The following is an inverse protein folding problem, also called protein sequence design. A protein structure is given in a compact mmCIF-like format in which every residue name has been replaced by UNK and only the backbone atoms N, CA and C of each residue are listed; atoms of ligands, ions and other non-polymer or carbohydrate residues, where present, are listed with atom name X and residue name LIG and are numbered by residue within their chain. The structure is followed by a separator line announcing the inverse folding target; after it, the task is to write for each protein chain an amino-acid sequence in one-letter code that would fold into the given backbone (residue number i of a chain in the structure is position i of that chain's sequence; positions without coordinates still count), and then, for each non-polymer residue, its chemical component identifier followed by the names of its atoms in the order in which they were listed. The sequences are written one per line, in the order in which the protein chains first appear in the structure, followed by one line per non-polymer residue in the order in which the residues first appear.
data_IF_846626671445
#
_entry.id   IF_846626671445
#
_cell.length_a   1.000
_cell.length_b   1.000
_cell.length_c   1.000
_cell.angle_alpha   90.00
_cell.angle_beta   90.00
_cell.angle_gamma   90.00
#
_symmetry.space_group_name_H-M   'P 1'
#
loop_
_entity.id
_entity.type
_entity.pdbx_description
1 polymer ?
#
# COMPACT_ATOMS: atom_id res chain seq x y z
N UNK A 1 -17.01 33.83 4.83
CA UNK A 1 -15.72 33.04 3.70
C UNK A 1 -16.75 31.87 3.72
N UNK A 2 -16.93 31.25 2.17
CA UNK A 2 -17.11 29.97 2.24
C UNK A 2 -16.17 28.89 3.27
N UNK A 3 -16.67 27.91 3.90
CA UNK A 3 -15.29 26.87 4.41
C UNK A 3 -14.92 25.89 3.13
N UNK A 4 -14.01 25.65 3.56
CA UNK A 4 -12.87 24.96 2.69
C UNK A 4 -13.32 23.44 2.61
N UNK A 5 -13.81 22.87 1.74
CA UNK A 5 -14.45 21.70 2.04
C UNK A 5 -13.48 20.49 0.92
N UNK A 6 -12.32 21.25 0.44
CA UNK A 6 -10.93 19.92 0.07
C UNK A 6 -10.11 20.61 0.56
N UNK A 7 -9.00 19.91 1.22
CA UNK A 7 -7.56 20.62 1.12
C UNK A 7 -7.01 19.55 0.87
N UNK A 8 -5.78 20.10 -0.30
CA UNK A 8 -4.45 19.69 -1.16
C UNK A 8 -3.19 20.31 -0.60
N UNK A 9 -2.80 18.99 -0.50
CA UNK A 9 -1.59 19.17 -0.42
C UNK A 9 -0.58 19.45 -1.56
N UNK A 10 0.70 19.92 -1.30
CA UNK A 10 1.65 19.97 -2.73
C UNK A 10 2.33 18.82 -2.88
N UNK A 11 3.12 18.70 -3.82
CA UNK A 11 3.90 17.51 -4.39
C UNK A 11 5.34 17.38 -3.35
N UNK A 12 5.44 18.99 -3.14
CA UNK A 12 7.04 19.89 -2.71
C UNK A 12 6.98 19.19 -1.15
N UNK A 13 5.36 18.86 -0.50
CA UNK A 13 5.01 18.52 1.13
C UNK A 13 4.51 17.07 1.37
N UNK A 14 5.03 16.45 -0.04
CA UNK A 14 4.83 14.47 0.83
C UNK A 14 6.00 14.47 1.13
N UNK A 15 5.57 13.73 2.23
CA UNK A 15 6.22 13.00 3.05
C UNK A 15 7.72 11.71 2.39
N UNK A 16 8.81 12.07 2.36
CA UNK A 16 9.68 11.54 2.34
C UNK A 16 9.67 10.17 2.78
N UNK A 17 8.96 9.78 3.78
CA UNK A 17 9.65 8.15 4.41
C UNK A 17 8.16 7.79 4.71
N UNK A 18 8.16 6.55 4.59
CA UNK A 18 7.08 5.61 5.54
C UNK A 18 7.65 5.33 7.06
N UNK A 19 6.33 5.50 8.01
CA UNK A 19 6.10 5.41 9.35
C UNK A 19 6.30 3.96 9.60
N UNK A 20 7.14 3.66 10.50
CA UNK A 20 6.91 2.00 10.53
C UNK A 20 6.43 2.12 12.40
N UNK A 21 5.26 1.53 12.43
CA UNK A 21 4.40 1.68 14.09
C UNK A 21 5.28 0.51 15.07
N UNK A 22 5.83 -0.63 14.70
CA UNK A 22 6.93 -1.21 15.40
C UNK A 22 7.82 -0.62 16.59
N UNK A 23 8.56 0.29 15.44
CA UNK A 23 9.36 1.35 16.61
C UNK A 23 8.75 1.83 17.93
N UNK A 24 7.77 2.03 17.85
CA UNK A 24 7.14 2.27 19.06
C UNK A 24 5.95 1.87 19.78
N UNK A 25 5.81 0.56 19.18
CA UNK A 25 4.64 -0.81 20.55
C UNK A 25 5.56 -0.65 21.54
N UNK A 26 7.25 -1.33 21.99
CA UNK A 26 7.56 -1.32 23.33
C UNK A 26 7.18 -0.12 24.19
N UNK A 27 7.52 0.97 23.39
CA UNK A 27 7.15 2.15 24.48
C UNK A 27 5.32 2.42 25.02
N UNK A 28 4.93 1.64 24.21
CA UNK A 28 3.45 1.53 24.53
C UNK A 28 2.93 0.30 25.20
N UNK A 29 3.83 -0.77 25.77
CA UNK A 29 4.03 -2.14 26.20
C UNK A 29 2.99 -2.80 25.37
N UNK A 30 3.48 -2.76 24.53
CA UNK A 30 2.93 -3.98 23.61
C UNK A 30 4.12 -4.81 22.94
N UNK A 31 3.82 -6.07 22.91
CA UNK A 31 4.75 -7.25 22.39
C UNK A 31 4.40 -7.66 21.48
N UNK A 32 4.59 -7.52 20.56
CA UNK A 32 4.02 -8.13 18.85
C UNK A 32 4.81 -9.65 18.57
N UNK A 33 3.84 -10.86 19.11
CA UNK A 33 4.11 -12.36 18.79
C UNK A 33 4.76 -11.89 17.09
N UNK A 34 6.01 -12.92 17.20
CA UNK A 34 6.59 -13.16 15.89
C UNK A 34 5.72 -13.68 15.25
N UNK A 35 5.74 -13.95 13.43
CA UNK A 35 5.01 -14.75 12.31
C UNK A 35 6.13 -15.89 13.05
N UNK A 36 5.38 -17.07 12.78
CA UNK A 36 5.58 -18.46 13.01
C UNK A 36 6.15 -19.14 11.85
N UNK A 37 6.76 -19.85 11.70
CA UNK A 37 7.03 -21.21 10.65
C UNK A 37 6.12 -22.41 10.64
N UNK A 38 5.21 -22.41 9.95
CA UNK A 38 4.21 -23.12 10.27
C UNK A 38 4.06 -25.02 10.63
N UNK A 39 5.35 -24.94 9.92
CA UNK A 39 5.96 -26.43 9.93
C UNK A 39 7.06 -26.89 11.39
N UNK A 40 7.53 -25.51 12.13
CA UNK A 40 8.27 -25.79 12.56
C UNK A 40 8.05 -25.35 14.39
N UNK A 41 6.89 -24.45 14.11
CA UNK A 41 6.11 -23.52 15.11
C UNK A 41 7.45 -22.82 15.73
N UNK A 42 8.49 -22.68 15.06
CA UNK A 42 9.65 -21.50 15.53
C UNK A 42 9.15 -19.66 15.14
N UNK A 43 10.02 -19.25 15.21
CA UNK A 43 10.05 -17.81 15.03
C UNK A 43 10.27 -17.81 13.01
N UNK A 44 10.15 -17.11 12.47
CA UNK A 44 10.00 -16.92 11.20
C UNK A 44 11.57 -16.36 11.22
N UNK A 45 12.63 -16.45 10.20
CA UNK A 45 13.85 -16.06 9.99
C UNK A 45 13.91 -16.00 8.48
N UNK A 46 14.99 -14.65 8.03
CA UNK A 46 14.89 -14.42 6.41
C UNK A 46 14.56 -15.06 5.88
N UNK A 47 15.67 -16.47 5.60
CA UNK A 47 15.71 -17.68 4.68
C UNK A 47 14.32 -18.23 4.63
N UNK A 48 13.66 -18.39 5.63
CA UNK A 48 11.92 -18.52 5.68
C UNK A 48 11.34 -18.16 4.48
N UNK A 49 11.87 -16.81 4.22
CA UNK A 49 11.20 -15.72 2.87
C UNK A 49 11.82 -15.40 2.13
N UNK A 50 12.99 -15.91 2.11
CA UNK A 50 13.92 -15.60 0.65
C UNK A 50 13.29 -16.46 -0.12
N UNK A 51 12.79 -17.27 -0.47
CA UNK A 51 11.51 -18.16 -2.03
C UNK A 51 10.92 -17.15 -2.10
N UNK A 52 9.89 -16.57 -1.55
CA UNK A 52 8.77 -15.76 -1.81
C UNK A 52 9.10 -14.13 -1.62
N UNK A 53 9.99 -13.91 -1.16
CA UNK A 53 10.44 -12.00 -1.13
C UNK A 53 12.22 -11.74 -1.36
N UNK A 54 12.21 -10.12 -2.30
CA UNK A 54 13.38 -9.70 -2.23
C UNK A 54 13.51 -9.49 -0.60
N UNK A 55 15.07 -9.57 -0.61
CA UNK A 55 15.56 -9.43 0.68
C UNK A 55 15.86 -7.53 1.09
N UNK A 56 15.17 -6.84 0.68
CA UNK A 56 14.74 -5.53 0.65
C UNK A 56 13.44 -5.13 0.93
N UNK A 57 12.56 -6.08 1.20
CA UNK A 57 11.19 -6.34 1.17
C UNK A 57 10.93 -6.99 2.89
N UNK A 58 12.24 -8.17 2.55
CA UNK A 58 12.29 -8.90 4.14
C UNK A 58 13.32 -8.39 4.95
N UNK A 59 13.80 -7.57 5.35
CA UNK A 59 14.18 -6.30 5.71
C UNK A 59 13.26 -4.95 6.04
N UNK A 60 12.85 -5.05 5.42
CA UNK A 60 11.12 -3.88 6.05
C UNK A 60 10.79 -4.86 6.97
N UNK A 61 10.16 -5.79 6.64
CA UNK A 61 9.04 -6.89 8.06
C UNK A 61 9.84 -6.56 9.04
N UNK A 62 10.87 -7.09 9.11
CA UNK A 62 11.70 -7.26 10.34
C UNK A 62 12.39 -5.69 11.15
N UNK A 63 12.08 -4.69 10.49
CA UNK A 63 12.61 -3.76 10.97
C UNK A 63 12.10 -3.02 12.02
N UNK A 64 13.13 -2.39 12.74
CA UNK A 64 12.91 -1.45 14.52
C UNK A 64 13.18 -0.07 13.66
N UNK A 65 13.66 0.65 12.62
CA UNK A 65 13.56 2.03 12.09
C UNK A 65 12.38 2.20 12.04
N UNK A 66 11.97 3.74 13.16
CA UNK A 66 10.82 4.52 12.58
C UNK A 66 10.33 4.67 11.45
N UNK A 67 11.07 5.28 10.69
CA UNK A 67 11.08 5.86 9.52
C UNK A 67 11.78 5.06 7.98
N UNK A 68 11.35 4.67 7.15
CA UNK A 68 12.13 4.22 6.21
C UNK A 68 11.89 4.98 5.16
N UNK A 69 12.98 5.64 4.53
CA UNK A 69 13.15 6.37 3.31
C UNK A 69 12.39 5.80 2.10
N UNK A 70 11.44 6.39 1.36
CA UNK A 70 10.71 6.54 0.41
C UNK A 70 11.78 6.19 -0.90
N UNK A 71 12.25 5.61 -2.06
CA UNK A 71 13.09 5.94 -2.98
C UNK A 71 12.52 6.83 -4.04
N UNK A 72 13.09 7.42 -4.79
CA UNK A 72 13.31 8.45 -5.25
C UNK A 72 12.33 7.61 -6.41
N UNK A 73 12.25 6.54 -7.55
CA UNK A 73 11.34 6.25 -8.23
C UNK A 73 10.25 5.53 -7.92
N UNK A 74 10.20 5.40 -6.69
CA UNK A 74 8.45 5.49 -5.99
C UNK A 74 7.95 6.55 -5.63
N UNK A 75 8.62 7.22 -5.19
CA UNK A 75 8.45 8.82 -4.92
C UNK A 75 7.62 9.57 -6.41
N UNK A 76 8.71 9.27 -7.37
CA UNK A 76 8.31 9.54 -8.53
C UNK A 76 7.14 9.15 -9.51
N UNK A 77 6.92 7.81 -9.16
CA UNK A 77 5.44 6.88 -9.16
C UNK A 77 4.87 6.89 -8.50
N UNK A 78 4.82 8.16 -7.33
CA UNK A 78 3.27 8.31 -6.80
C UNK A 78 3.00 9.80 -6.99
N UNK A 79 3.57 10.44 -7.42
CA UNK A 79 3.13 11.83 -8.26
C UNK A 79 2.38 11.54 -9.47
N UNK A 80 2.28 10.47 -9.64
CA UNK A 80 0.90 10.29 -10.61
C UNK A 80 -0.21 10.29 -10.48
N UNK A 81 -0.81 10.75 -8.96
CA UNK A 81 -2.07 10.52 -8.16
C UNK A 81 -1.65 11.26 -7.15
N UNK A 82 -1.12 11.13 -5.89
CA UNK A 82 -0.42 11.69 -4.63
C UNK A 82 0.09 12.74 -5.04
N UNK A 83 -0.10 13.75 -3.58
CA UNK A 83 -0.96 13.53 -2.22
C UNK A 83 -2.67 13.47 -3.10
N UNK A 84 -2.95 12.81 -2.46
CA UNK A 84 -4.90 12.56 -2.20
C UNK A 84 -5.01 13.66 -1.28
N UNK A 85 -6.52 14.23 -1.95
CA UNK A 85 -7.53 15.63 -0.97
C UNK A 85 -7.94 15.15 0.31
N UNK A 86 -7.52 15.63 0.94
CA UNK A 86 -8.72 15.12 2.58
C UNK A 86 -9.79 16.38 2.16
N UNK A 87 -10.77 15.84 2.34
CA UNK A 87 -12.36 16.02 2.30
C UNK A 87 -13.04 16.09 3.70
N UNK A 88 -13.89 17.86 3.55
CA UNK A 88 -14.84 17.86 4.43
C UNK A 88 -16.18 17.46 4.48
N UNK A 89 -16.91 16.87 4.89
CA UNK A 89 -18.06 16.03 4.28
C UNK A 89 -19.39 17.25 4.74
N UNK A 90 -19.32 18.63 4.97
CA UNK A 90 -20.09 19.44 5.26
C UNK A 90 -21.69 19.21 4.91
N UNK A 91 -22.47 18.57 3.91
CA UNK A 91 -23.31 18.15 3.51
C UNK A 91 -23.97 17.21 4.44
N UNK A 92 -22.73 15.88 4.64
CA UNK A 92 -22.86 14.82 5.62
C UNK A 92 -23.04 15.50 7.06
N UNK A 93 -22.21 15.79 7.85
CA UNK A 93 -22.37 16.81 8.97
C UNK A 93 -23.59 17.44 8.94
N UNK A 94 -24.04 18.12 8.38
CA UNK A 94 -25.35 18.59 8.32
C UNK A 94 -27.26 17.46 8.04
N UNK A 95 -26.81 16.11 7.57
CA UNK A 95 -27.57 15.47 7.32
C UNK A 95 -28.18 14.92 8.07
N UNK A 96 -26.79 14.86 9.46
CA UNK A 96 -26.79 13.88 10.72
C UNK A 96 -26.87 14.94 11.92
N UNK A 97 -26.98 16.33 11.84
CA UNK A 97 -27.37 16.82 12.58
C UNK A 97 -26.09 16.68 13.92
N UNK A 98 -25.08 16.39 13.72
CA UNK A 98 -23.83 16.30 14.01
C UNK A 98 -23.05 17.55 14.16
N UNK A 99 -22.23 18.26 15.60
CA UNK A 99 -21.58 19.42 16.26
C UNK A 99 -19.89 18.05 15.40
N UNK A 100 -20.06 17.11 15.04
CA UNK A 100 -18.74 16.54 14.58
C UNK A 100 -18.24 17.33 13.55
N UNK A 101 -16.73 17.03 12.82
CA UNK A 101 -16.42 17.65 11.56
C UNK A 101 -16.16 15.92 11.28
N UNK A 102 -16.49 15.79 9.97
CA UNK A 102 -16.38 14.57 9.36
C UNK A 102 -15.45 14.95 7.93
N UNK A 103 -14.30 14.14 8.25
CA UNK A 103 -13.06 14.16 7.34
C UNK A 103 -12.88 12.88 6.57
N UNK A 104 -12.55 12.93 5.98
CA UNK A 104 -12.11 11.93 4.89
C UNK A 104 -10.93 12.24 3.53
N UNK A 105 -9.93 11.37 3.57
CA UNK A 105 -8.65 10.84 2.85
C UNK A 105 -9.32 10.28 1.47
N UNK A 106 -9.33 11.06 0.36
CA UNK A 106 -10.05 10.34 -0.78
C UNK A 106 -8.88 9.44 -1.49
N UNK A 107 -8.46 8.08 -1.14
CA UNK A 107 -7.46 7.25 -1.69
C UNK A 107 -8.15 7.19 -3.16
N UNK A 108 -9.36 7.26 -3.60
CA UNK A 108 -9.76 6.52 -4.80
C UNK A 108 -9.49 6.90 -6.10
N UNK A 109 -8.48 8.46 -5.99
CA UNK A 109 -8.18 8.80 -6.94
C UNK A 109 -6.67 8.19 -7.59
N UNK A 110 -6.13 6.83 -7.47
CA UNK A 110 -5.14 5.83 -8.03
C UNK A 110 -5.45 5.48 -9.41
N UNK A 111 -4.97 5.02 -9.89
CA UNK A 111 -5.13 4.36 -11.39
C UNK A 111 -6.17 3.03 -11.20
N UNK A 112 -5.94 2.10 -9.82
CA UNK A 112 -6.97 1.42 -9.53
C UNK A 112 -8.22 1.99 -8.78
N UNK A 113 -8.39 2.76 -8.49
CA UNK A 113 -8.94 3.43 -7.74
C UNK A 113 -9.48 2.74 -6.09
N UNK A 114 -8.09 2.41 -5.56
CA UNK A 114 -7.87 2.19 -4.11
C UNK A 114 -6.43 3.13 -3.79
N UNK A 115 -6.01 2.71 -2.31
CA UNK A 115 -5.22 3.01 -1.89
C UNK A 115 -3.92 1.81 -1.78
N UNK A 116 -4.19 0.68 -2.58
CA UNK A 116 -3.32 -0.36 -3.11
C UNK A 116 -2.05 -0.22 -3.94
N UNK A 117 -2.51 0.93 -4.81
CA UNK A 117 -1.06 1.08 -5.12
C UNK A 117 0.14 1.57 -4.32
N UNK A 118 -0.42 2.02 -3.24
CA UNK A 118 0.49 2.51 -2.26
C UNK A 118 1.65 1.54 -1.84
N UNK A 119 1.33 0.35 -1.64
CA UNK A 119 2.60 -0.88 -1.02
C UNK A 119 2.66 -1.50 -2.27
N UNK A 120 1.76 -2.15 -3.73
CA UNK A 120 2.20 -2.62 -5.00
C UNK A 120 3.12 -1.95 -5.57
N UNK A 121 2.98 -0.26 -6.02
CA UNK A 121 4.19 0.09 -6.42
C UNK A 121 5.52 -0.19 -5.81
N UNK A 122 6.09 0.05 -4.34
CA UNK A 122 7.16 -0.49 -3.69
C UNK A 122 7.46 -1.84 -3.82
N UNK A 123 6.84 -2.73 -3.68
CA UNK A 123 6.66 -4.02 -4.11
C UNK A 123 7.48 -4.47 -5.73
N UNK A 124 7.00 -3.81 -6.47
CA UNK A 124 7.26 -4.26 -7.86
C UNK A 124 8.63 -3.33 -7.81
N UNK A 125 8.81 -2.11 -7.25
CA UNK A 125 10.44 -1.39 -7.43
C UNK A 125 11.13 -2.23 -6.64
N UNK A 126 11.07 -3.12 -5.41
CA UNK A 126 12.43 -3.86 -4.86
C UNK A 126 12.81 -5.10 -5.59
N UNK A 127 11.50 -5.97 -6.05
CA UNK A 127 11.45 -6.92 -7.18
C UNK A 127 12.20 -6.83 -8.12
N UNK A 128 12.04 -5.57 -8.88
CA UNK A 128 12.64 -5.16 -9.81
C UNK A 128 14.56 -4.74 -9.91
N UNK A 129 14.69 -4.11 -8.56
CA UNK A 129 15.93 -3.92 -8.31
C UNK A 129 16.51 -5.24 -8.21
N UNK A 130 16.15 -6.46 -7.35
CA UNK A 130 16.65 -7.71 -7.49
C UNK A 130 16.83 -8.30 -8.50
N UNK A 131 16.03 -7.74 -9.99
CA UNK A 131 16.68 -8.69 -10.58
C UNK A 131 14.99 -9.86 -10.92
N UNK A 132 14.25 -9.32 -10.73
CA UNK A 132 12.70 -10.43 -10.48
C UNK A 132 12.36 -9.86 -11.37
N UNK A 133 11.74 -10.81 -12.60
CA UNK A 133 11.03 -10.52 -13.87
C UNK A 133 9.90 -10.53 -14.00
N UNK A 134 9.37 -11.38 -13.44
CA UNK A 134 7.70 -11.16 -12.83
C UNK A 134 7.17 -11.75 -11.45
N UNK A 135 6.19 -10.97 -11.43
CA UNK A 135 5.33 -11.18 -9.84
C UNK A 135 4.01 -12.16 -10.16
N UNK A 136 3.75 -12.89 -9.32
CA UNK A 136 2.75 -13.52 -9.29
C UNK A 136 1.88 -13.05 -7.82
N UNK A 137 0.43 -13.25 -8.21
CA UNK A 137 -0.77 -12.58 -7.15
C UNK A 137 -1.65 -13.08 -7.28
N UNK A 138 -2.86 -13.68 -6.13
CA UNK A 138 -4.16 -13.25 -6.40
C UNK A 138 -4.70 -12.51 -6.14
N UNK A 139 -6.38 -12.58 -6.28
CA UNK A 139 -7.44 -11.20 -6.37
C UNK A 139 -8.11 -11.92 -6.31
N UNK A 140 -9.40 -11.44 -5.64
CA UNK A 140 -10.85 -12.02 -5.21
C UNK A 140 -11.77 -10.72 -5.99
N UNK A 141 -11.85 -9.10 -5.59
CA UNK A 141 -12.88 -8.46 -6.67
C UNK A 141 -11.89 -7.64 -7.90
N UNK A 142 -10.55 -8.31 -7.66
CA UNK A 142 -10.04 -7.98 -9.27
C UNK A 142 -9.17 -6.70 -8.44
N UNK A 143 -9.18 -5.68 -7.36
CA UNK A 143 -8.64 -4.21 -6.93
C UNK A 143 -7.04 -4.46 -6.52
N UNK A 144 -6.61 -5.58 -5.87
CA UNK A 144 -5.54 -6.13 -5.76
C UNK A 144 -4.43 -6.17 -6.88
N UNK A 145 -5.26 -7.35 -8.28
CA UNK A 145 -4.23 -7.41 -9.15
C UNK A 145 -3.91 -6.16 -10.25
N UNK A 146 -5.48 -5.53 -10.56
CA UNK A 146 -5.11 -4.24 -10.81
C UNK A 146 -3.95 -3.46 -10.49
N UNK A 147 -3.86 -3.33 -8.85
CA UNK A 147 -2.33 -2.58 -8.16
C UNK A 147 -1.61 -2.82 -8.52
N UNK A 148 -1.16 -4.27 -8.73
CA UNK A 148 0.11 -5.01 -8.75
C UNK A 148 0.30 -4.87 -10.22
N UNK A 149 -0.53 -5.01 -11.21
CA UNK A 149 -0.47 -5.01 -12.58
C UNK A 149 -0.01 -3.79 -13.43
N UNK A 150 -0.88 -2.71 -12.49
CA UNK A 150 -0.58 -1.31 -12.88
C UNK A 150 1.21 -1.01 -12.14
N UNK A 151 2.13 -1.61 -11.25
CA UNK A 151 2.86 -1.23 -10.40
C UNK A 151 4.14 -2.26 -11.29
N UNK A 152 3.81 -3.41 -11.77
CA UNK A 152 4.90 -4.02 -12.85
C UNK A 152 5.01 -3.25 -14.17
N UNK A 153 3.30 -2.79 -14.64
CA UNK A 153 3.63 -2.40 -15.75
C UNK A 153 4.68 -0.92 -15.61
N UNK A 154 4.89 -0.60 -14.58
CA UNK A 154 5.50 0.89 -14.92
C UNK A 154 7.19 0.56 -14.34
N UNK A 155 7.55 -0.11 -13.84
CA UNK A 155 8.73 -1.30 -13.52
C UNK A 155 9.13 -2.48 -15.05
N UNK A 156 8.41 -2.32 -15.66
CA UNK A 156 9.00 -3.16 -16.60
C UNK A 156 8.98 -4.84 -16.62
N UNK A 157 8.33 -5.30 -15.63
CA UNK A 157 8.14 -6.66 -14.89
C UNK A 157 7.11 -7.26 -15.09
N UNK A 158 6.49 -8.71 -15.72
CA UNK A 158 5.42 -9.53 -16.00
C UNK A 158 4.73 -9.35 -14.32
N UNK A 159 3.09 -10.07 -14.95
CA UNK A 159 2.64 -9.79 -13.99
C UNK A 159 1.72 -10.96 -13.92
N UNK A 160 1.74 -11.98 -13.30
CA UNK A 160 0.11 -13.01 -13.24
C UNK A 160 -0.56 -12.96 -12.29
N UNK A 161 -1.93 -12.37 -12.55
CA UNK A 161 -2.61 -12.88 -11.43
C UNK A 161 -3.42 -13.45 -11.54
N UNK A 162 -4.09 -14.46 -10.57
CA UNK A 162 -4.87 -15.14 -10.23
C UNK A 162 -5.66 -15.04 -9.64
N UNK A 163 -7.02 -14.58 -10.18
CA UNK A 163 -8.60 -14.36 -9.85
C UNK A 163 -9.14 -15.22 -9.09
N UNK A 164 -10.15 -15.68 -8.57
CA UNK A 164 -10.98 -16.31 -7.70
C UNK A 164 -12.26 -16.48 -8.95
N UNK A 165 -12.21 -17.86 -9.04
CA UNK A 165 -13.41 -17.61 -10.70
C UNK A 165 -14.32 -17.66 -10.48
N UNK A 166 -15.59 -17.85 -9.51
CA UNK A 166 -16.80 -16.92 -9.45
C UNK A 166 -16.86 -15.61 -9.35
N UNK A 167 -15.45 -14.49 -9.16
CA UNK A 167 -15.33 -13.17 -9.17
C UNK A 167 -14.51 -13.19 -10.97
N UNK A 168 -13.71 -13.57 -11.34
CA UNK A 168 -13.46 -13.20 -12.54
C UNK A 168 -14.62 -13.49 -13.81
N UNK A 169 -15.57 -14.65 -13.39
CA UNK A 169 -17.15 -14.78 -14.46
C UNK A 169 -17.88 -13.65 -14.30
N UNK A 170 -18.08 -12.83 -12.87
CA UNK A 170 -18.68 -12.10 -12.51
C UNK A 170 -18.47 -10.77 -12.61
N UNK A 171 -17.56 -10.22 -12.21
CA UNK A 171 -16.56 -9.01 -12.57
C UNK A 171 -15.50 -9.04 -13.66
N UNK A 172 -15.94 -9.08 -14.65
CA UNK A 172 -14.75 -9.17 -16.54
C UNK A 172 -14.18 -7.78 -15.86
N UNK A 173 -14.67 -6.11 -15.64
CA UNK A 173 -14.00 -5.10 -15.73
C UNK A 173 -12.32 -4.87 -14.98
N UNK A 174 -12.39 -5.75 -14.08
CA UNK A 174 -11.00 -6.25 -13.39
C UNK A 174 -10.33 -7.29 -13.85
N UNK A 175 -10.95 -7.85 -14.90
CA UNK A 175 -9.75 -9.19 -15.13
C UNK A 175 -8.34 -8.59 -15.70
#
# INVERSE_FOLDING_TARGET
MSELTKIVLSERDMPSHWYNINADLPAAGIDLPPALHPGTGQPLGPDDLAPLFPMALIAQEVSTERYIEIPDQVQDAYKLWRPTALHRAVKWEKALDTPAKIYFKYEGTSPSGSHKPNTAIPQAYYNMKEGVTRLATETGAGQWGSALSFACQLYGIECKVYMVKISYEQKPYRK
#
